data_IF_022896939474
#
_entry.id   IF_022896939474
#
_cell.length_a   1.000
_cell.length_b   1.000
_cell.length_c   1.000
_cell.angle_alpha   90.00
_cell.angle_beta   90.00
_cell.angle_gamma   90.00
#
_symmetry.space_group_name_H-M   'P 1'
#
loop_
_entity.id
_entity.type
_entity.pdbx_description
1 polymer ?
#
# COMPACT_ATOMS: atom_id res chain seq x y z
N UNK A 1 20.70 19.20 -16.70
CA UNK A 1 20.68 17.16 -16.77
C UNK A 1 19.56 17.21 -17.45
N UNK A 2 19.24 16.12 -17.90
CA UNK A 2 17.75 15.41 -18.69
C UNK A 2 17.50 14.74 -17.77
N UNK A 3 16.07 14.86 -17.68
CA UNK A 3 15.22 13.80 -16.79
C UNK A 3 14.08 13.18 -17.43
N UNK A 4 14.40 12.17 -17.93
CA UNK A 4 13.49 11.40 -18.61
C UNK A 4 12.06 10.79 -17.70
N UNK A 5 10.74 10.93 -18.06
CA UNK A 5 9.83 10.77 -17.29
C UNK A 5 8.89 9.90 -17.58
N UNK A 6 8.30 8.69 -16.84
CA UNK A 6 7.34 7.78 -17.15
C UNK A 6 6.30 8.28 -16.22
N UNK A 7 5.74 8.81 -16.72
CA UNK A 7 4.12 9.61 -15.84
C UNK A 7 3.48 10.61 -16.45
N UNK A 8 2.14 10.83 -15.80
CA UNK A 8 1.59 11.77 -16.34
C UNK A 8 1.93 13.21 -15.95
N UNK A 9 2.21 13.61 -17.27
CA UNK A 9 2.87 15.01 -17.17
C UNK A 9 2.12 16.48 -15.75
N UNK A 10 0.74 16.08 -15.97
CA UNK A 10 -0.12 16.66 -14.76
C UNK A 10 0.33 16.41 -13.23
N UNK A 11 0.73 15.22 -12.98
CA UNK A 11 0.95 14.88 -11.87
C UNK A 11 2.44 15.63 -11.55
N UNK A 12 3.09 15.68 -12.30
CA UNK A 12 4.80 16.36 -11.76
C UNK A 12 4.16 18.08 -11.87
N UNK A 13 3.38 18.34 -12.64
CA UNK A 13 2.58 19.59 -12.40
C UNK A 13 2.29 19.98 -10.88
N UNK A 14 1.57 19.60 -10.68
CA UNK A 14 0.66 19.71 -9.41
C UNK A 14 1.98 19.34 -8.09
N UNK A 15 2.50 18.89 -8.42
CA UNK A 15 3.67 18.03 -7.10
C UNK A 15 5.13 18.74 -7.18
N UNK A 16 5.57 18.74 -7.88
CA UNK A 16 7.11 19.54 -8.29
C UNK A 16 6.97 20.58 -7.41
N UNK A 17 8.20 20.40 -6.50
CA UNK A 17 8.55 21.63 -5.53
C UNK A 17 9.49 22.08 -5.96
N UNK A 18 9.09 24.02 -5.38
CA UNK A 18 9.72 25.02 -5.85
C UNK A 18 10.94 25.29 -6.31
N UNK A 19 12.32 24.21 -5.09
CA UNK A 19 13.88 24.48 -5.40
C UNK A 19 13.62 23.41 -6.64
N UNK A 20 13.09 22.79 -7.34
CA UNK A 20 12.94 21.88 -8.82
C UNK A 20 13.35 22.61 -9.85
N UNK A 21 12.71 23.99 -10.00
CA UNK A 21 12.81 24.59 -11.15
C UNK A 21 14.71 25.13 -10.41
N UNK A 22 15.46 25.87 -9.54
CA UNK A 22 16.88 26.06 -9.43
C UNK A 22 17.52 25.07 -10.16
N UNK A 23 17.12 23.81 -10.17
CA UNK A 23 17.59 22.76 -10.32
C UNK A 23 18.60 23.00 -12.15
N UNK A 24 17.50 23.81 -13.12
CA UNK A 24 17.46 23.60 -14.16
C UNK A 24 18.08 22.34 -14.96
N UNK A 25 16.87 21.21 -14.33
CA UNK A 25 16.51 20.33 -15.24
C UNK A 25 15.44 19.85 -16.33
N UNK A 26 15.92 19.77 -17.48
CA UNK A 26 14.72 19.40 -18.19
C UNK A 26 14.44 17.96 -18.27
N UNK A 27 12.99 18.19 -18.54
CA UNK A 27 12.11 17.16 -18.10
C UNK A 27 11.66 16.94 -19.41
N UNK A 28 11.50 15.51 -19.83
CA UNK A 28 10.71 14.79 -21.09
C UNK A 28 10.05 13.82 -20.71
N UNK A 29 8.70 14.17 -21.10
CA UNK A 29 7.63 13.12 -20.75
C UNK A 29 7.46 11.98 -21.89
N UNK A 30 7.57 10.62 -21.39
CA UNK A 30 6.55 10.11 -22.07
C UNK A 30 5.59 9.99 -22.71
N UNK A 31 5.22 10.09 -23.72
CA UNK A 31 3.68 10.33 -24.36
C UNK A 31 3.44 8.92 -24.31
N UNK A 32 2.03 9.05 -24.37
CA UNK A 32 0.62 8.02 -24.53
C UNK A 32 0.41 6.97 -25.67
N UNK A 33 1.63 7.51 -26.74
CA UNK A 33 1.37 6.97 -27.70
C UNK A 33 2.74 5.98 -27.61
N UNK A 34 3.75 6.77 -27.43
CA UNK A 34 5.31 6.13 -26.76
C UNK A 34 5.22 4.77 -26.12
N UNK A 35 6.15 3.53 -26.79
CA UNK A 35 6.54 2.63 -25.44
C UNK A 35 7.57 3.47 -24.88
N UNK A 36 7.77 3.33 -23.19
CA UNK A 36 8.68 3.13 -22.55
C UNK A 36 10.50 3.11 -23.67
N UNK A 37 10.28 1.94 -24.13
CA UNK A 37 11.53 1.65 -24.89
C UNK A 37 12.19 2.81 -26.19
N UNK A 38 11.27 2.90 -26.79
CA UNK A 38 11.04 3.92 -27.89
C UNK A 38 11.84 5.28 -27.05
N UNK A 39 10.97 5.77 -25.81
CA UNK A 39 11.26 7.43 -25.13
C UNK A 39 12.58 7.16 -24.62
N UNK A 40 12.78 6.22 -24.29
CA UNK A 40 14.45 5.78 -24.01
C UNK A 40 15.33 5.70 -25.31
N UNK A 41 15.19 5.10 -26.35
CA UNK A 41 15.88 5.17 -27.50
C UNK A 41 16.07 7.00 -27.98
N UNK A 42 15.22 7.53 -28.02
CA UNK A 42 15.36 8.79 -28.47
C UNK A 42 15.93 9.74 -27.41
N UNK A 43 15.98 9.46 -26.24
CA UNK A 43 16.59 10.27 -25.24
C UNK A 43 17.60 9.75 -24.70
N UNK A 44 19.38 9.49 -25.04
CA UNK A 44 19.98 8.55 -24.95
C UNK A 44 20.94 9.19 -24.23
N UNK A 45 20.83 10.61 -24.01
CA UNK A 45 21.25 11.59 -23.14
C UNK A 45 21.07 12.01 -21.87
N UNK A 46 19.93 11.29 -21.20
CA UNK A 46 18.75 11.27 -20.09
C UNK A 46 20.10 10.91 -19.11
N UNK A 47 20.35 11.96 -18.25
CA UNK A 47 20.59 11.31 -16.63
C UNK A 47 19.98 10.87 -15.63
N UNK A 48 18.69 10.73 -15.70
CA UNK A 48 17.70 10.54 -14.82
C UNK A 48 16.50 9.93 -15.46
N UNK A 49 16.19 8.55 -14.96
CA UNK A 49 14.76 8.59 -15.24
C UNK A 49 13.90 8.45 -13.71
N UNK A 50 12.80 9.22 -14.00
CA UNK A 50 11.51 9.15 -13.12
C UNK A 50 10.93 8.02 -13.59
N UNK A 51 10.40 7.10 -12.65
CA UNK A 51 9.79 5.85 -13.27
C UNK A 51 8.31 5.75 -12.46
N UNK A 52 6.90 5.25 -13.41
CA UNK A 52 5.65 5.37 -12.41
C UNK A 52 5.96 3.75 -12.30
N UNK A 53 5.53 3.30 -10.89
CA UNK A 53 5.82 2.14 -10.40
C UNK A 53 5.00 1.11 -11.18
N UNK A 54 4.49 0.77 -12.22
CA UNK A 54 3.87 0.34 -13.40
C UNK A 54 4.08 -0.06 -14.14
N UNK A 55 5.20 0.66 -14.38
CA UNK A 55 5.74 0.66 -15.73
C UNK A 55 7.57 -0.23 -15.44
N UNK A 56 7.54 -1.07 -16.74
CA UNK A 56 8.52 -2.37 -16.75
C UNK A 56 10.15 -1.84 -17.17
N UNK A 57 10.74 -1.37 -16.04
CA UNK A 57 12.41 -0.91 -16.53
C UNK A 57 13.40 -1.98 -16.42
N UNK A 58 13.66 -2.68 -17.86
CA UNK A 58 14.45 -3.83 -17.71
C UNK A 58 15.54 -3.70 -18.39
N UNK A 59 16.77 -4.35 -18.45
CA UNK A 59 17.99 -4.15 -18.66
C UNK A 59 17.47 -3.53 -20.20
N UNK A 60 17.05 -3.81 -21.33
CA UNK A 60 16.90 -3.18 -22.25
C UNK A 60 16.32 -1.70 -22.70
N UNK A 61 15.98 -1.15 -21.65
CA UNK A 61 15.51 0.47 -21.45
C UNK A 61 16.77 0.78 -21.02
N UNK A 62 17.48 0.00 -19.76
CA UNK A 62 18.80 0.76 -18.96
C UNK A 62 20.08 0.84 -20.43
N UNK A 63 20.17 -0.20 -21.25
CA UNK A 63 20.87 0.06 -21.77
C UNK A 63 21.23 0.76 -23.50
N UNK A 64 19.71 1.40 -23.59
CA UNK A 64 18.90 2.59 -24.42
C UNK A 64 19.99 3.98 -23.52
N UNK A 65 20.36 4.21 -22.53
CA UNK A 65 20.35 4.97 -21.21
C UNK A 65 21.73 5.10 -20.87
N UNK A 66 22.84 5.32 -21.73
CA UNK A 66 24.56 5.35 -21.32
C UNK A 66 24.60 5.93 -20.41
N UNK A 67 24.63 7.33 -20.11
CA UNK A 67 24.56 8.63 -19.03
C UNK A 67 23.65 8.22 -18.10
N UNK A 68 23.17 7.42 -17.94
CA UNK A 68 22.39 7.11 -16.19
C UNK A 68 22.55 6.92 -15.70
N UNK A 69 22.18 7.98 -14.66
CA UNK A 69 23.14 7.89 -13.10
C UNK A 69 21.78 7.40 -12.35
N UNK A 70 20.28 7.57 -12.31
CA UNK A 70 19.73 7.54 -11.13
C UNK A 70 18.33 6.79 -11.86
N UNK A 71 17.83 5.83 -11.39
CA UNK A 71 16.50 5.46 -11.56
C UNK A 71 15.62 6.02 -10.76
N UNK A 72 14.51 6.87 -10.69
CA UNK A 72 13.63 6.81 -9.12
C UNK A 72 12.06 6.52 -9.54
N UNK A 73 12.04 5.94 -8.68
CA UNK A 73 10.69 5.38 -8.35
C UNK A 73 9.74 6.04 -8.03
N UNK A 74 8.56 6.97 -8.92
CA UNK A 74 7.89 7.94 -8.31
C UNK A 74 7.19 7.34 -6.53
N UNK A 75 7.11 5.96 -6.34
CA UNK A 75 6.09 5.01 -5.19
C UNK A 75 7.71 5.01 -4.73
N UNK A 76 6.68 3.74 -3.65
CA UNK A 76 7.65 2.66 -3.11
C UNK A 76 7.85 1.45 -3.98
N UNK A 77 7.28 1.35 -4.61
CA UNK A 77 7.55 0.04 -5.32
C UNK A 77 8.72 0.14 -6.28
N UNK A 78 9.16 -0.93 -6.41
CA UNK A 78 10.64 -0.80 -7.30
C UNK A 78 10.93 -2.49 -8.23
N UNK A 79 9.75 -3.33 -8.23
CA UNK A 79 9.81 -4.21 -8.34
C UNK A 79 9.92 -4.90 -9.83
N UNK A 80 9.46 -4.03 -10.52
CA UNK A 80 9.34 -3.83 -12.14
C UNK A 80 11.06 -3.09 -12.55
N UNK A 81 11.72 -2.96 -11.87
CA UNK A 81 13.16 -2.08 -12.39
C UNK A 81 14.08 -3.36 -12.15
N UNK A 82 15.11 -3.24 -13.07
CA UNK A 82 15.97 -4.54 -12.87
C UNK A 82 17.43 -3.69 -12.44
N UNK A 83 17.48 -4.29 -11.15
CA UNK A 83 17.93 -3.94 -10.65
C UNK A 83 19.52 -4.46 -10.17
N UNK A 84 19.63 -5.33 -10.92
CA UNK A 84 20.92 -5.90 -10.92
C UNK A 84 21.58 -5.21 -12.24
N UNK A 85 21.17 -5.25 -13.40
CA UNK A 85 21.12 -4.16 -14.88
C UNK A 85 21.80 -2.86 -14.27
N UNK A 86 21.04 -2.18 -12.72
CA UNK A 86 21.83 -0.99 -13.16
C UNK A 86 22.81 -1.23 -12.08
N UNK A 87 23.22 -1.81 -11.11
CA UNK A 87 23.58 -2.09 -10.07
C UNK A 87 25.01 -2.18 -11.24
N UNK A 88 25.74 -3.63 -12.20
CA UNK A 88 26.72 -3.37 -12.84
C UNK A 88 27.17 -2.23 -13.60
N UNK A 89 25.64 -1.01 -13.73
CA UNK A 89 26.44 0.47 -15.00
C UNK A 89 26.88 1.08 -13.65
N UNK A 90 26.46 0.55 -12.45
CA UNK A 90 26.98 1.96 -11.60
C UNK A 90 25.68 2.83 -11.20
N UNK A 91 24.64 2.87 -11.75
CA UNK A 91 23.41 3.57 -11.66
C UNK A 91 22.59 3.27 -10.46
N UNK A 92 22.05 4.31 -9.47
CA UNK A 92 21.54 4.09 -8.59
C UNK A 92 20.22 4.05 -8.72
N UNK A 93 19.24 3.12 -8.13
CA UNK A 93 18.05 3.31 -8.33
C UNK A 93 17.41 3.49 -6.41
N UNK A 94 16.43 4.28 -7.11
CA UNK A 94 15.62 4.64 -5.99
C UNK A 94 13.88 4.67 -5.45
N UNK A 95 13.66 4.59 -4.48
CA UNK A 95 12.25 4.44 -3.92
C UNK A 95 11.98 5.92 -3.06
N UNK A 96 10.88 5.60 -2.86
CA UNK A 96 9.56 6.53 -2.00
C UNK A 96 9.76 5.85 -0.89
N UNK A 97 10.44 5.36 0.31
CA UNK A 97 10.19 4.24 0.93
C UNK A 97 9.53 5.49 2.12
N UNK A 98 8.44 5.39 2.84
CA UNK A 98 7.72 5.94 3.60
C UNK A 98 7.29 7.15 3.45
N UNK A 99 7.07 7.72 2.01
CA UNK A 99 6.25 8.62 1.60
C UNK A 99 5.03 8.77 1.98
N UNK A 100 4.02 7.33 1.68
CA UNK A 100 2.81 7.32 1.68
C UNK A 100 2.26 6.45 2.76
N UNK A 101 2.97 6.38 3.88
CA UNK A 101 2.95 5.97 5.16
C UNK A 101 1.56 6.50 5.69
N UNK A 102 1.64 8.06 6.32
CA UNK A 102 0.33 8.53 6.90
C UNK A 102 -1.07 8.02 5.85
N UNK A 103 -0.61 8.21 4.55
CA UNK A 103 -2.45 8.20 4.09
C UNK A 103 -2.26 7.06 3.88
N UNK A 104 -1.61 5.74 3.56
CA UNK A 104 -2.09 4.62 3.90
C UNK A 104 -2.78 4.22 4.70
N UNK A 105 -1.87 4.85 6.25
CA UNK A 105 -2.10 4.55 8.07
C UNK A 105 -4.00 5.08 8.04
N UNK A 106 -4.15 6.63 6.96
CA UNK A 106 -5.50 7.11 7.36
C UNK A 106 -6.50 5.64 6.87
N UNK A 107 -6.53 5.69 5.42
CA UNK A 107 -7.12 4.52 5.19
C UNK A 107 -7.30 3.42 5.77
N UNK A 108 -6.04 2.80 6.16
CA UNK A 108 -6.60 1.36 7.14
C UNK A 108 -8.01 1.93 7.90
N UNK A 109 -7.33 3.23 8.71
CA UNK A 109 -8.11 3.37 9.99
C UNK A 109 -9.79 3.64 9.30
N UNK A 110 -9.92 4.28 8.16
CA UNK A 110 -11.09 4.36 7.62
C UNK A 110 -11.41 3.10 7.19
N UNK A 111 -11.32 2.55 7.06
CA UNK A 111 -11.85 1.05 6.23
C UNK A 111 -12.22 0.53 7.70
N UNK A 112 -11.16 0.18 8.25
CA UNK A 112 -11.97 -0.37 9.98
C UNK A 112 -13.20 0.06 10.24
N UNK A 113 -13.18 1.41 10.39
CA UNK A 113 -14.33 2.20 10.76
C UNK A 113 -15.24 2.17 9.75
N UNK A 114 -15.30 1.90 8.78
CA UNK A 114 -16.20 1.53 7.80
C UNK A 114 -17.05 0.40 7.93
N UNK A 115 -16.22 -0.62 7.86
CA UNK A 115 -16.63 -2.25 8.27
C UNK A 115 -17.42 -2.11 9.62
N UNK A 116 -16.64 -1.97 10.82
CA UNK A 116 -17.70 -1.86 12.14
C UNK A 116 -18.66 -0.68 12.28
N UNK A 117 -18.88 -0.05 10.88
CA UNK A 117 -20.03 0.92 11.38
C UNK A 117 -20.81 0.97 10.56
N UNK A 118 -20.59 -0.36 9.50
CA UNK A 118 -21.79 -0.55 8.57
C UNK A 118 -21.67 1.21 7.53
N UNK A 119 -20.17 1.64 6.82
CA UNK A 119 -20.56 2.49 6.26
C UNK A 119 -20.93 2.63 4.93
N UNK A 120 -21.08 1.09 4.07
CA UNK A 120 -21.34 1.46 2.71
C UNK A 120 -22.96 0.63 3.05
N UNK A 121 -23.25 -0.36 3.58
CA UNK A 121 -24.82 -0.37 3.85
C UNK A 121 -25.60 0.62 4.23
N UNK A 122 -24.82 1.51 5.11
CA UNK A 122 -26.03 2.63 5.60
C UNK A 122 -26.12 3.67 4.45
N UNK A 123 -24.94 3.84 3.92
CA UNK A 123 -25.27 5.27 2.95
C UNK A 123 -25.91 4.26 1.93
N UNK A 124 -25.93 2.89 0.91
CA UNK A 124 -26.82 2.19 0.28
C UNK A 124 -28.52 2.08 0.85
N UNK A 125 -28.56 2.60 2.32
CA UNK A 125 -30.03 1.61 2.99
C UNK A 125 -30.83 2.90 3.05
N UNK A 126 -29.95 4.24 2.99
CA UNK A 126 -30.33 5.72 3.21
C UNK A 126 -30.85 6.09 1.31
N UNK A 127 -29.92 5.86 0.35
CA UNK A 127 -30.48 5.86 -0.80
C UNK A 127 -31.19 4.94 -1.17
N UNK A 128 -31.54 4.11 -0.88
CA UNK A 128 -32.89 3.19 -1.17
C UNK A 128 -34.05 3.41 -0.72
N UNK A 129 -34.25 4.37 0.66
CA UNK A 129 -35.43 5.38 1.31
C UNK A 129 -35.61 3.76 2.66
N UNK A 130 -34.51 3.25 2.92
CA UNK A 130 -34.59 1.77 4.04
C UNK A 130 -33.82 2.69 5.44
N UNK A 131 -33.94 3.82 5.26
CA UNK A 131 -33.10 4.25 6.36
C UNK A 131 -33.61 3.96 8.14
N UNK A 132 -34.84 3.62 8.56
CA UNK A 132 -35.68 3.39 9.60
C UNK A 132 -35.38 1.93 9.87
N UNK A 133 -35.54 0.78 8.29
CA UNK A 133 -35.37 -0.76 8.89
C UNK A 133 -33.60 -0.69 8.99
N UNK A 134 -32.66 0.03 8.90
CA UNK A 134 -30.95 0.03 8.80
C UNK A 134 -30.87 0.43 10.50
N UNK A 135 -31.59 1.41 11.02
CA UNK A 135 -30.85 1.82 11.88
C UNK A 135 -31.65 1.14 13.17
N UNK A 136 -33.17 0.46 12.83
CA UNK A 136 -33.43 -0.49 13.57
C UNK A 136 -33.17 -2.06 13.71
N UNK A 137 -32.16 -2.41 12.73
CA UNK A 137 -31.66 -3.71 12.90
C UNK A 137 -30.45 -3.22 13.47
N UNK A 138 -29.42 -2.16 12.95
CA UNK A 138 -28.05 -1.58 13.88
C UNK A 138 -28.11 -1.39 15.39
N UNK A 139 -29.45 -1.15 15.62
CA UNK A 139 -29.81 -0.68 17.24
C UNK A 139 -29.92 -2.22 17.90
N UNK A 140 -30.92 -3.51 17.00
CA UNK A 140 -30.93 -4.68 17.90
C UNK A 140 -29.53 -5.20 17.73
N UNK A 141 -28.73 -5.17 17.04
CA UNK A 141 -27.90 -6.17 17.02
C UNK A 141 -26.40 -5.10 17.51
N UNK A 142 -26.71 -3.86 17.81
CA UNK A 142 -25.36 -3.30 18.64
C UNK A 142 -24.24 -2.95 17.12
N UNK A 143 -23.24 -2.10 17.04
CA UNK A 143 -21.94 -1.98 16.30
C UNK A 143 -21.13 -1.54 17.52
N UNK A 144 -19.93 -2.27 17.18
CA UNK A 144 -19.03 -2.07 18.22
C UNK A 144 -18.32 -0.71 17.94
N UNK A 145 -17.48 -0.16 19.11
CA UNK A 145 -16.53 0.39 18.66
C UNK A 145 -15.31 0.34 18.32
N UNK A 146 -14.55 1.26 17.74
CA UNK A 146 -13.20 0.54 17.47
C UNK A 146 -12.13 0.81 18.39
N UNK A 147 -12.25 1.40 19.82
CA UNK A 147 -12.08 1.39 21.14
C UNK A 147 -11.76 -0.02 21.79
N UNK A 148 -13.41 -0.39 21.73
CA UNK A 148 -13.43 -1.88 22.13
C UNK A 148 -12.82 -3.12 21.60
N UNK A 149 -11.96 -2.80 20.16
CA UNK A 149 -11.89 -3.84 19.79
C UNK A 149 -10.01 -4.11 20.11
N UNK A 150 -9.80 -5.86 19.57
CA UNK A 150 -8.28 -5.71 19.85
C UNK A 150 -7.63 -5.89 18.63
N UNK A 151 -6.54 -4.74 17.82
CA UNK A 151 -6.43 -4.69 16.52
C UNK A 151 -4.70 -5.66 16.71
N UNK A 152 -5.01 -6.39 15.66
CA UNK A 152 -3.47 -6.93 15.22
C UNK A 152 -2.85 -6.37 13.72
N UNK A 153 -1.61 -6.37 13.60
CA UNK A 153 -0.82 -5.45 13.27
C UNK A 153 0.00 -7.20 12.53
N UNK A 154 0.01 -7.12 11.50
CA UNK A 154 0.59 -8.02 10.76
C UNK A 154 2.20 -7.51 9.67
N UNK A 155 3.09 -7.33 9.98
CA UNK A 155 4.12 -6.51 9.91
C UNK A 155 4.39 -5.36 11.08
N UNK A 156 5.23 -4.60 10.87
CA UNK A 156 5.11 -3.59 11.68
C UNK A 156 6.51 -2.35 11.46
N UNK A 157 6.29 -2.18 9.77
CA UNK A 157 6.90 -1.40 9.12
C UNK A 157 6.01 0.45 9.15
N UNK A 158 6.88 1.16 8.34
CA UNK A 158 6.19 2.49 8.47
C UNK A 158 4.99 2.97 8.45
N UNK A 159 4.29 1.87 7.82
CA UNK A 159 2.46 1.84 7.80
C UNK A 159 2.05 1.78 8.71
N UNK A 160 2.36 0.27 9.04
CA UNK A 160 1.71 -0.19 10.73
C UNK A 160 1.91 0.57 11.93
N UNK A 161 3.37 1.60 12.23
CA UNK A 161 3.40 2.17 13.21
C UNK A 161 2.73 3.44 12.74
N UNK A 162 2.75 4.06 11.52
CA UNK A 162 1.76 5.36 11.32
C UNK A 162 0.15 4.95 11.82
N UNK A 163 -0.08 3.53 11.17
CA UNK A 163 -1.62 3.17 11.66
C UNK A 163 -1.79 2.85 13.67
N UNK A 164 -0.83 2.34 13.99
CA UNK A 164 -0.61 2.19 15.23
C UNK A 164 -0.76 3.64 16.31
N UNK A 165 -0.01 4.43 15.51
CA UNK A 165 -0.42 6.14 16.25
C UNK A 165 -1.36 6.40 16.25
N UNK A 166 -2.45 5.95 15.14
CA UNK A 166 -3.70 6.37 14.83
C UNK A 166 -4.95 5.61 15.70
N UNK A 167 -4.49 4.68 15.43
CA UNK A 167 -5.22 3.71 16.82
C UNK A 167 -5.27 4.31 18.23
N UNK A 168 -4.16 4.28 18.13
CA UNK A 168 -3.59 4.81 20.28
C UNK A 168 -4.41 5.47 20.57
N UNK A 169 -5.06 6.73 20.00
CA UNK A 169 -6.34 7.49 20.49
C UNK A 169 -7.52 6.94 20.71
N UNK A 170 -8.19 6.13 19.92
CA UNK A 170 -9.24 5.03 19.99
C UNK A 170 -9.48 4.76 21.21
N UNK A 171 -8.10 4.07 22.06
CA UNK A 171 -7.88 3.39 23.03
C UNK A 171 -7.73 1.67 22.99
N UNK A 172 -7.95 1.17 21.92
CA UNK A 172 -8.12 0.03 21.56
C UNK A 172 -6.89 -0.88 21.83
N UNK A 173 -6.95 -2.33 22.12
CA UNK A 173 -5.32 -2.76 22.55
C UNK A 173 -5.19 -3.01 21.12
N UNK A 174 -3.83 -2.75 20.54
CA UNK A 174 -2.87 -3.38 19.66
C UNK A 174 -2.02 -4.65 20.25
N UNK A 175 -1.64 -6.02 19.15
CA UNK A 175 -0.92 -6.61 19.11
C UNK A 175 -0.33 -6.17 17.30
N UNK A 176 1.00 -6.89 17.76
CA UNK A 176 1.84 -6.89 16.67
C UNK A 176 2.58 -8.07 15.96
N UNK A 177 2.60 -8.28 14.92
CA UNK A 177 3.40 -9.69 14.25
C UNK A 177 4.73 -8.87 13.15
N UNK A 178 5.80 -9.32 13.52
CA UNK A 178 6.73 -8.63 12.21
C UNK A 178 8.04 -10.09 12.33
N UNK A 179 8.47 -10.32 11.11
CA UNK A 179 10.10 -11.24 11.47
C UNK A 179 10.77 -10.97 12.42
N UNK A 180 11.00 -9.75 12.32
CA UNK A 180 12.02 -9.33 13.83
C UNK A 180 11.10 -8.27 14.94
N UNK A 181 11.23 -9.00 15.88
CA UNK A 181 10.15 -8.45 17.09
C UNK A 181 10.93 -6.63 17.61
N UNK A 182 10.43 -5.73 16.91
CA UNK A 182 10.90 -4.36 17.66
C UNK A 182 11.20 -4.56 19.33
N UNK A 183 12.27 -3.33 19.15
CA UNK A 183 12.66 -2.89 21.04
C UNK A 183 11.45 -2.73 21.65
N UNK A 184 11.43 -3.08 23.34
CA UNK A 184 10.50 -2.70 24.35
C UNK A 184 10.30 -1.39 24.21
N UNK A 185 11.28 -0.52 23.63
CA UNK A 185 11.38 1.06 24.10
C UNK A 185 10.36 1.72 22.78
N UNK A 186 10.31 0.70 21.82
CA UNK A 186 9.76 1.16 19.90
C UNK A 186 8.10 0.44 20.79
N UNK A 187 8.04 -0.82 21.49
CA UNK A 187 6.82 -1.31 21.84
C UNK A 187 5.87 -0.34 22.64
N UNK A 188 6.56 -0.08 23.51
CA UNK A 188 6.04 0.93 24.81
C UNK A 188 5.46 2.51 23.73
N UNK A 189 6.19 3.20 23.27
CA UNK A 189 6.18 4.14 22.44
C UNK A 189 4.89 3.85 21.67
N UNK A 190 4.50 3.44 20.87
CA UNK A 190 3.30 2.69 20.26
C UNK A 190 2.55 2.36 20.63
N UNK A 191 2.77 1.43 21.54
CA UNK A 191 1.40 1.02 23.12
C UNK A 191 1.02 -0.14 22.31
N UNK A 192 1.79 -1.23 21.61
CA UNK A 192 1.79 -2.24 20.95
C UNK A 192 2.73 -3.67 21.52
N UNK A 193 2.13 -4.67 21.83
CA UNK A 193 2.75 -5.69 22.43
C UNK A 193 2.68 -7.03 21.30
N UNK A 194 3.87 -7.42 21.19
CA UNK A 194 3.93 -8.83 20.07
C UNK A 194 3.67 -9.75 20.13
N UNK A 195 3.36 -10.67 19.50
CA UNK A 195 2.30 -11.98 19.48
C UNK A 195 3.09 -12.62 18.28
N UNK A 196 3.33 -13.92 18.44
CA UNK A 196 3.21 -15.19 17.16
C UNK A 196 1.88 -14.73 15.93
N UNK A 197 2.34 -15.24 14.84
CA UNK A 197 1.31 -14.81 13.75
C UNK A 197 -0.34 -15.93 13.66
N UNK A 198 -0.17 -16.61 14.58
CA UNK A 198 -1.37 -17.65 14.87
C UNK A 198 -1.76 -17.06 16.50
N UNK A 199 -1.12 -17.37 17.36
CA UNK A 199 -1.66 -16.26 18.30
C UNK A 199 -2.51 -14.86 17.99
N UNK A 200 -1.85 -13.65 17.40
CA UNK A 200 -2.13 -12.79 16.97
C UNK A 200 -3.51 -12.62 16.40
N UNK A 201 -3.79 -14.00 15.09
CA UNK A 201 -5.24 -14.35 14.87
C UNK A 201 -6.39 -14.70 15.83
N UNK A 202 -5.78 -15.56 16.35
CA UNK A 202 -6.48 -16.10 17.60
C UNK A 202 -7.18 -14.79 18.37
N UNK A 203 -6.16 -13.97 18.81
CA UNK A 203 -6.53 -12.70 20.04
C UNK A 203 -7.15 -11.85 19.14
N UNK A 204 -7.41 -11.40 17.92
CA UNK A 204 -7.77 -10.11 17.40
C UNK A 204 -9.22 -10.39 17.04
N UNK A 205 -9.97 -9.02 16.61
CA UNK A 205 -11.02 -8.83 16.75
C UNK A 205 -11.15 -7.82 14.68
N UNK A 206 -9.83 -7.38 15.15
CA UNK A 206 -9.46 -6.97 13.46
C UNK A 206 -8.14 -7.70 12.97
N UNK A 207 -7.54 -8.19 11.99
CA UNK A 207 -6.46 -7.77 11.54
C UNK A 207 -5.96 -7.24 10.37
N UNK A 208 -5.21 -6.58 9.88
CA UNK A 208 -4.90 -5.66 9.25
C UNK A 208 -3.15 -6.07 8.87
N UNK A 209 -3.29 -6.15 7.27
CA UNK A 209 -2.50 -6.54 6.74
C UNK A 209 -0.93 -5.54 6.27
N UNK A 210 0.40 -5.19 6.68
CA UNK A 210 1.04 -4.22 6.58
C UNK A 210 2.44 -5.06 6.03
N UNK A 211 2.21 -6.25 5.76
CA UNK A 211 3.91 -6.28 5.43
C UNK A 211 4.34 -6.56 3.73
N UNK A 212 5.37 -6.65 2.90
CA UNK A 212 5.29 -6.91 1.70
C UNK A 212 5.21 -8.47 1.32
N UNK A 213 5.34 -8.81 0.20
CA UNK A 213 4.90 -10.18 -0.80
C UNK A 213 6.40 -10.65 -0.59
N UNK A 214 6.60 -12.08 -0.48
CA UNK A 214 7.87 -12.74 -0.43
C UNK A 214 7.64 -13.85 -0.23
N UNK A 215 8.15 -15.11 -0.70
CA UNK A 215 7.99 -16.15 -0.44
C UNK A 215 7.45 -17.01 0.76
N UNK A 216 7.69 -16.47 1.97
CA UNK A 216 7.12 -16.69 3.14
C UNK A 216 5.80 -15.97 3.82
N UNK A 217 5.21 -14.79 2.80
CA UNK A 217 4.29 -14.06 3.18
C UNK A 217 3.27 -14.41 1.67
N UNK A 218 3.61 -14.40 0.41
CA UNK A 218 2.58 -15.34 -0.44
C UNK A 218 1.53 -16.24 0.40
N UNK A 219 0.70 -15.50 0.53
CA UNK A 219 -0.72 -16.54 0.47
C UNK A 219 -0.72 -17.08 2.20
N UNK A 220 -0.58 -15.50 3.19
CA UNK A 220 0.31 -15.90 4.05
C UNK A 220 -1.11 -16.45 4.94
N UNK A 221 -2.01 -15.42 4.36
CA UNK A 221 -3.69 -15.63 4.90
C UNK A 221 -4.48 -17.17 4.23
N UNK A 222 -4.09 -18.17 4.10
CA UNK A 222 -4.75 -19.18 4.10
C UNK A 222 -5.41 -20.09 4.89
N UNK A 223 -6.14 -21.23 4.56
CA UNK A 223 -6.82 -22.02 5.18
C UNK A 223 -6.24 -22.10 6.56
N UNK A 224 -5.35 -22.40 7.01
CA UNK A 224 -4.66 -23.08 7.90
C UNK A 224 -4.89 -21.50 8.98
N UNK A 225 -4.53 -20.29 8.87
CA UNK A 225 -4.42 -19.82 9.39
C UNK A 225 -5.83 -18.90 9.65
N UNK A 226 -7.02 -18.85 8.28
CA UNK A 226 -7.99 -18.69 8.87
C UNK A 226 -8.50 -19.54 9.93
N UNK A 227 -8.83 -21.25 9.96
CA UNK A 227 -9.15 -21.93 11.19
C UNK A 227 -9.17 -21.76 12.04
N UNK A 228 -7.36 -20.79 12.70
CA UNK A 228 -6.80 -20.19 13.96
C UNK A 228 -7.36 -18.59 14.31
N UNK A 229 -8.17 -17.92 13.49
CA UNK A 229 -8.75 -16.89 13.38
C UNK A 229 -9.75 -17.10 14.54
N UNK A 230 -9.94 -15.58 15.28
CA UNK A 230 -11.07 -15.55 16.05
C UNK A 230 -12.24 -15.59 15.57
N UNK A 231 -13.21 -16.19 15.71
CA UNK A 231 -14.54 -16.43 14.89
C UNK A 231 -15.34 -14.70 15.52
N UNK A 232 -15.68 -14.82 13.68
CA UNK A 232 -15.92 -13.43 13.50
C UNK A 232 -15.41 -11.81 12.85
N UNK A 233 -13.75 -12.23 13.09
CA UNK A 233 -12.53 -11.21 12.81
C UNK A 233 -12.95 -10.86 11.16
N UNK A 234 -12.79 -9.24 11.45
CA UNK A 234 -12.46 -8.47 10.49
C UNK A 234 -11.16 -8.17 9.72
N UNK A 235 -11.01 -8.64 8.40
CA UNK A 235 -9.85 -8.76 7.85
C UNK A 235 -9.48 -7.38 7.05
N UNK A 236 -8.71 -6.48 7.39
CA UNK A 236 -7.93 -5.51 6.40
C UNK A 236 -6.63 -5.60 5.92
N UNK A 237 -6.96 -5.30 4.66
CA UNK A 237 -5.57 -5.59 3.84
C UNK A 237 -5.28 -4.31 2.67
N UNK A 238 -4.37 -3.08 3.35
CA UNK A 238 -4.32 -1.89 2.57
C UNK A 238 -2.50 -2.37 2.26
N UNK A 239 -2.29 -3.65 2.15
CA UNK A 239 -0.43 -4.09 1.55
C UNK A 239 -0.60 -4.71 0.06
N UNK A 240 -0.83 -5.83 -0.47
CA UNK A 240 -1.13 -6.72 -1.15
C UNK A 240 -1.93 -7.42 -1.24
N UNK A 241 -2.47 -7.59 -2.65
CA UNK A 241 -3.73 -9.00 -2.61
C UNK A 241 -2.86 -10.24 -2.44
N UNK A 242 -1.85 -10.44 -2.88
CA UNK A 242 -0.94 -11.65 -3.12
C UNK A 242 -0.69 -12.05 -1.76
N UNK A 243 -0.94 -11.53 -0.60
CA UNK A 243 -0.32 -12.18 1.06
C UNK A 243 -2.07 -13.07 1.31
N UNK A 244 -2.86 -13.03 0.73
CA UNK A 244 -4.58 -13.45 0.93
C UNK A 244 -4.81 -15.00 -0.30
N UNK A 245 -5.08 -15.63 0.25
CA UNK A 245 -5.54 -16.92 -0.32
C UNK A 245 -7.49 -16.58 -0.46
N UNK A 246 -7.67 -16.64 -1.36
CA UNK A 246 -8.70 -15.61 -1.89
C UNK A 246 -9.75 -16.96 -1.95
N UNK A 247 -9.73 -18.11 -2.22
CA UNK A 247 -10.60 -18.87 -1.90
C UNK A 247 -10.94 -19.19 -0.34
N UNK A 248 -9.43 -19.38 0.62
CA UNK A 248 -10.06 -19.39 2.22
C UNK A 248 -10.39 -18.64 2.49
N UNK A 249 -9.88 -17.21 1.95
CA UNK A 249 -11.27 -15.96 3.07
C UNK A 249 -12.75 -15.93 2.23
N UNK A 250 -12.82 -16.65 1.16
CA UNK A 250 -13.92 -16.42 0.88
C UNK A 250 -14.95 -17.71 1.12
N UNK A 251 -14.18 -18.61 1.68
CA UNK A 251 -14.48 -19.41 2.85
C UNK A 251 -15.36 -19.22 3.99
N UNK A 252 -13.98 -18.58 4.74
CA UNK A 252 -14.32 -17.76 5.90
C UNK A 252 -15.33 -16.97 6.17
N UNK A 253 -15.68 -16.21 5.57
CA UNK A 253 -16.68 -15.40 4.98
C UNK A 253 -17.72 -16.02 4.65
N UNK A 254 -18.35 -17.13 4.51
CA UNK A 254 -19.34 -17.83 4.19
C UNK A 254 -19.80 -19.11 5.48
N UNK A 255 -19.07 -19.17 6.20
CA UNK A 255 -18.76 -20.25 7.40
C UNK A 255 -18.80 -19.53 8.61
N UNK A 256 -18.39 -17.83 8.46
CA UNK A 256 -18.61 -16.98 9.58
C UNK A 256 -17.61 -16.79 10.66
N UNK A 257 -16.23 -17.77 9.97
CA UNK A 257 -14.90 -17.21 11.03
C UNK A 257 -14.92 -15.90 10.29
N UNK A 258 -14.74 -15.67 9.05
CA UNK A 258 -14.32 -14.02 9.00
C UNK A 258 -15.85 -13.31 9.04
N UNK A 259 -15.85 -12.42 9.83
CA UNK A 259 -17.04 -11.65 10.21
C UNK A 259 -17.10 -10.38 9.21
N UNK A 260 -15.85 -10.16 8.42
CA UNK A 260 -16.34 -9.04 6.90
C UNK A 260 -14.71 -8.73 6.53
N UNK A 261 -14.80 -8.56 5.27
CA UNK A 261 -13.54 -7.76 4.94
C UNK A 261 -13.66 -6.40 4.33
N UNK A 262 -12.36 -5.58 4.18
CA UNK A 262 -11.95 -4.48 3.89
C UNK A 262 -10.63 -4.31 3.17
N UNK A 263 -10.75 -4.09 1.68
CA UNK A 263 -9.69 -4.46 0.57
C UNK A 263 -9.51 -3.26 0.20
N UNK A 264 -8.30 -2.81 0.21
CA UNK A 264 -7.46 -1.75 -0.93
C UNK A 264 -6.89 -2.46 -1.94
N UNK A 265 -6.18 -3.49 -1.85
CA UNK A 265 -5.85 -4.27 -2.84
C UNK A 265 -6.56 -5.74 -2.70
N UNK A 266 -6.08 -6.15 -3.85
CA UNK A 266 -6.67 -7.48 -4.57
C UNK A 266 -5.62 -8.16 -5.54
N UNK A 267 -5.37 -9.79 -5.32
CA UNK A 267 -4.88 -10.29 -6.34
C UNK A 267 -5.38 -11.28 -7.37
N UNK A 268 -5.70 -10.90 -8.82
CA UNK A 268 -4.48 -10.36 -9.51
C UNK A 268 -4.96 -8.34 -9.71
N UNK A 269 -4.46 -7.55 -10.32
CA UNK A 269 -4.74 -6.38 -10.16
C UNK A 269 -4.60 -5.89 -12.06
N UNK A 270 -5.33 -5.52 -12.07
CA UNK A 270 -6.80 -4.75 -12.42
C UNK A 270 -7.59 -6.09 -12.08
N UNK A 271 -8.48 -6.43 -10.92
CA UNK A 271 -9.42 -7.21 -10.22
C UNK A 271 -10.85 -7.25 -11.33
N UNK A 272 -10.63 -8.80 -11.66
CA UNK A 272 -12.23 -8.97 -12.61
C UNK A 272 -12.97 -9.30 -11.71
N UNK A 273 -14.54 -9.11 -12.45
CA UNK A 273 -15.65 -8.62 -11.78
C UNK A 273 -16.12 -10.21 -10.72
N UNK A 274 -15.77 -11.22 -11.68
CA UNK A 274 -15.95 -12.87 -11.52
C UNK A 274 -14.83 -13.13 -10.06
N UNK A 275 -13.61 -12.49 -9.54
CA UNK A 275 -12.72 -12.60 -8.73
C UNK A 275 -13.67 -12.79 -7.42
N UNK A 276 -12.99 -14.55 -6.64
CA UNK A 276 -13.80 -14.82 -5.29
C UNK A 276 -14.22 -14.00 -4.10
N UNK A 277 -13.48 -12.66 -4.17
CA UNK A 277 -13.70 -12.27 -2.97
C UNK A 277 -14.48 -10.70 -3.56
N UNK A 278 -15.09 -10.44 -5.09
CA UNK A 278 -15.65 -9.73 -5.37
C UNK A 278 -17.02 -9.80 -5.39
N UNK A 279 -17.19 -11.27 -6.45
CA UNK A 279 -18.64 -11.87 -6.77
C UNK A 279 -18.73 -13.33 -5.24
N UNK A 280 -19.04 -12.58 -4.24
CA UNK A 280 -19.95 -12.88 -3.63
C UNK A 280 -21.14 -13.30 -3.18
N UNK A 281 -21.66 -13.97 -2.33
CA UNK A 281 -23.31 -14.52 -2.36
C UNK A 281 -24.00 -12.91 -1.44
N UNK A 282 -25.51 -12.72 -2.38
CA UNK A 282 -26.13 -11.59 -1.71
C UNK A 282 -25.94 -11.57 -0.34
N UNK A 283 -26.26 -12.86 0.52
CA UNK A 283 -26.20 -13.00 1.77
C UNK A 283 -25.22 -12.70 2.69
N UNK A 284 -23.55 -12.35 2.00
CA UNK A 284 -22.25 -12.00 2.39
C UNK A 284 -21.39 -10.77 2.07
N UNK A 285 -22.84 -10.52 1.02
CA UNK A 285 -21.63 -9.67 0.28
C UNK A 285 -21.83 -8.15 1.07
N UNK A 286 -22.39 -7.57 1.66
CA UNK A 286 -22.50 -6.53 2.71
C UNK A 286 -21.36 -6.53 3.47
N UNK A 287 -21.22 -7.31 3.95
CA UNK A 287 -19.35 -7.58 4.93
C UNK A 287 -18.23 -7.52 3.96
N UNK A 288 -17.79 -7.19 2.35
CA UNK A 288 -17.41 -6.67 2.16
C UNK A 288 -16.80 -5.09 1.29
N UNK A 289 -15.76 -4.88 1.42
CA UNK A 289 -15.19 -3.72 1.71
C UNK A 289 -14.49 -3.36 0.40
N UNK A 290 -14.42 -2.21 -0.39
CA UNK A 290 -13.27 -2.49 -1.73
C UNK A 290 -13.18 -0.93 -1.46
N UNK A 291 -11.82 -0.78 -1.75
CA UNK A 291 -11.35 0.80 -2.24
C UNK A 291 -10.34 0.61 -3.36
N UNK A 292 -10.03 0.71 -4.62
CA UNK A 292 -9.43 0.76 -5.41
C UNK A 292 -8.03 0.86 -5.50
N UNK A 293 -7.05 0.45 -4.79
CA UNK A 293 -5.63 1.06 -4.28
C UNK A 293 -5.74 2.52 -4.40
N UNK A 294 -6.50 3.29 -3.53
CA UNK A 294 -6.25 4.74 -3.20
C UNK A 294 -5.33 4.90 -2.25
N UNK A 295 -5.09 4.06 -1.23
CA UNK A 295 -4.75 4.31 0.42
C UNK A 295 -3.01 5.31 0.53
N UNK A 296 -2.24 4.78 -0.65
CA UNK A 296 -1.64 5.99 -1.26
C UNK A 296 -1.48 7.15 -1.91
N UNK A 297 -2.86 7.10 -2.57
CA UNK A 297 -2.99 8.56 -3.67
C UNK A 297 -3.33 9.73 -2.90
N UNK A 298 -2.61 10.62 -1.95
CA UNK A 298 -2.94 11.32 -1.56
C UNK A 298 -1.96 12.73 -2.25
N UNK A 299 -2.54 13.87 -2.09
CA UNK A 299 -2.00 14.82 -2.60
C UNK A 299 -0.57 15.49 -1.35
N UNK A 300 -0.64 14.78 0.12
CA UNK A 300 0.45 14.75 0.70
C UNK A 300 1.26 13.86 0.25
N UNK A 301 1.07 12.43 -0.01
CA UNK A 301 2.08 11.54 -0.44
C UNK A 301 3.03 11.78 -1.54
N UNK A 302 2.18 12.08 -2.67
CA UNK A 302 2.56 12.84 -3.74
C UNK A 302 3.33 13.92 -3.76
N UNK A 303 3.48 14.91 -2.80
CA UNK A 303 4.39 15.84 -2.31
C UNK A 303 5.70 15.69 -1.79
N UNK A 304 5.31 14.52 -0.46
CA UNK A 304 6.58 14.07 -0.30
C UNK A 304 7.57 13.07 -1.11
N UNK A 305 6.56 12.51 -1.67
CA UNK A 305 7.16 11.60 -2.68
C UNK A 305 8.01 12.67 -3.66
N UNK A 306 7.84 13.29 -4.17
CA UNK A 306 8.49 14.44 -5.27
C UNK A 306 9.31 15.43 -4.85
N UNK A 307 9.23 15.72 -3.31
CA UNK A 307 9.95 16.21 -2.15
C UNK A 307 11.60 15.71 -2.81
N UNK A 308 10.96 14.27 -2.22
CA UNK A 308 12.41 13.07 -2.32
C UNK A 308 13.12 13.04 -3.50
N UNK A 309 12.47 12.72 -4.65
CA UNK A 309 12.94 12.58 -6.05
C UNK A 309 13.57 13.79 -6.48
N UNK A 310 13.19 15.00 -6.16
CA UNK A 310 13.90 15.50 -6.81
C UNK A 310 15.43 16.26 -5.55
N UNK A 311 14.86 16.12 -4.42
CA UNK A 311 16.67 15.97 -3.70
C UNK A 311 17.40 14.68 -3.79
N UNK A 312 16.90 13.30 -4.50
CA UNK A 312 17.69 12.94 -4.91
C UNK A 312 18.60 13.46 -6.38
N UNK A 313 17.90 14.38 -7.38
CA UNK A 313 18.31 14.80 -8.15
C UNK A 313 19.65 15.90 -7.98
N UNK A 314 19.20 16.39 -6.82
CA UNK A 314 20.30 17.63 -6.09
C UNK A 314 21.37 16.61 -5.98
N UNK A 315 21.25 15.92 -5.08
CA UNK A 315 22.38 15.38 -4.53
C UNK A 315 23.13 14.35 -5.68
N UNK A 316 22.47 13.85 -6.73
CA UNK A 316 22.92 13.23 -8.04
C UNK A 316 23.79 14.93 -9.14
N UNK A 317 23.53 15.81 -9.15
CA UNK A 317 24.18 16.89 -9.41
C UNK A 317 25.42 17.44 -8.88
N UNK A 318 25.20 16.91 -7.11
CA UNK A 318 26.26 17.21 -6.68
C UNK A 318 27.39 16.73 -6.42
N UNK A 319 27.56 15.08 -7.12
CA UNK A 319 28.14 13.94 -6.95
C UNK A 319 27.84 13.68 -5.58
N UNK A 320 27.09 13.27 -4.88
CA UNK A 320 26.60 12.98 -3.52
C UNK A 320 25.28 11.35 -3.93
N UNK A 321 25.98 10.74 -2.80
CA UNK A 321 25.14 9.37 -2.75
C UNK A 321 23.66 9.74 -2.90
N UNK A 322 22.14 9.18 -3.45
CA UNK A 322 21.16 9.53 -3.24
C UNK A 322 20.30 8.75 -2.16
N UNK A 323 19.30 9.27 -1.53
CA UNK A 323 18.86 8.73 -0.55
C UNK A 323 17.94 7.57 -1.15
N UNK A 324 17.62 6.25 -0.52
CA UNK A 324 16.23 5.69 -0.56
C UNK A 324 16.93 4.56 -1.58
N UNK A 325 17.95 4.31 -1.64
CA UNK A 325 18.82 3.42 -2.37
C UNK A 325 18.57 1.85 -2.44
N UNK A 326 18.17 1.16 -3.20
CA UNK A 326 17.91 0.03 -3.29
C UNK A 326 18.19 -1.53 -4.07
N UNK A 327 19.52 -0.49 -4.71
CA UNK A 327 20.15 -1.81 -5.39
C UNK A 327 21.48 -1.98 -5.16
N UNK A 328 21.20 -1.57 -3.40
CA UNK A 328 23.02 -2.29 -2.85
C UNK A 328 24.29 -1.17 -3.28
N UNK A 329 24.34 -0.15 -4.18
CA UNK A 329 25.45 0.90 -4.39
C UNK A 329 25.48 2.00 -3.23
#
# INVERSE_FOLDING_TARGET
MKILVYGPKARYDAYMPDFAAQLGAELVFCTLDQSPRQAAAENPDAQVLFDDPIVDVGREIIDLLPNLKLIQSEGVAFNRIDLEAAREKGIFVCNNKGCNADSVAEHTVMLMLMALRHGITGHNAVKAGLQVKMKEAVMASGSPELGEQTVGLVGFGDIAQATARRLKPFGCKMYYYSLHRRSPEVEADFGVEYLPLEELAAACDILSLHCAVNDQTQNMVNADLVSKMKPGIILVNTARGDLVDNLAVRQGLMDGRIGGIAMDTLAPEPTPADHPLVDLPAEIADRAIYSPHLGGNTGGSFRRAHNNMWNNVKLIQEGKRPNFVVNEL
#
